data_IF_850807810159
#
_entry.id   IF_850807810159
#
_cell.length_a   1.000
_cell.length_b   1.000
_cell.length_c   1.000
_cell.angle_alpha   90.00
_cell.angle_beta   90.00
_cell.angle_gamma   90.00
#
_symmetry.space_group_name_H-M   'P 1'
#
loop_
_entity.id
_entity.type
_entity.pdbx_description
1 polymer ?
#
# COMPACT_ATOMS: atom_id res chain seq x y z
N UNK A 1 6.96 -4.22 -13.95
CA UNK A 1 6.62 -3.35 -15.26
C UNK A 1 6.56 -3.48 -16.77
N UNK A 2 7.93 -3.69 -17.29
CA UNK A 2 8.32 -3.96 -18.41
C UNK A 2 7.81 -5.21 -18.87
N UNK A 3 7.59 -6.42 -18.15
CA UNK A 3 6.89 -7.71 -18.15
C UNK A 3 5.66 -7.64 -19.06
N UNK A 4 4.40 -7.30 -18.01
CA UNK A 4 3.16 -7.39 -17.63
C UNK A 4 2.75 -5.64 -17.61
N UNK A 5 3.00 -4.57 -17.25
CA UNK A 5 2.36 -3.56 -17.53
C UNK A 5 2.31 -3.25 -18.46
N UNK A 6 2.68 -3.41 -19.68
CA UNK A 6 2.27 -2.40 -21.32
C UNK A 6 0.63 -2.93 -21.36
N UNK A 7 -0.08 -3.71 -20.39
CA UNK A 7 -1.33 -3.86 -20.61
C UNK A 7 -1.87 -3.13 -19.96
N UNK A 8 -1.68 -2.22 -18.94
CA UNK A 8 -2.62 -1.90 -18.40
C UNK A 8 -2.25 -0.16 -18.88
N UNK A 9 -2.53 0.79 -17.67
CA UNK A 9 -2.85 2.38 -18.14
C UNK A 9 -1.50 3.17 -17.42
N UNK A 10 -1.16 2.56 -16.33
CA UNK A 10 -0.20 2.47 -15.63
C UNK A 10 1.07 1.29 -15.51
N UNK A 11 2.25 1.20 -15.91
CA UNK A 11 3.20 0.21 -15.97
C UNK A 11 3.23 -0.63 -14.73
N UNK A 12 3.33 0.77 -13.82
CA UNK A 12 3.60 0.41 -12.24
C UNK A 12 2.66 1.24 -11.43
N UNK A 13 3.04 0.98 -10.15
CA UNK A 13 2.13 1.82 -9.06
C UNK A 13 2.83 2.20 -7.78
N UNK A 14 3.80 3.20 -7.74
CA UNK A 14 4.80 3.14 -6.33
C UNK A 14 4.15 4.13 -5.33
N UNK A 15 3.75 3.36 -4.19
CA UNK A 15 3.25 4.05 -2.74
C UNK A 15 3.39 4.02 -1.62
N UNK A 16 3.93 5.16 -0.91
CA UNK A 16 4.68 5.02 0.31
C UNK A 16 3.58 5.84 1.23
N UNK A 17 4.25 4.98 2.50
CA UNK A 17 3.51 5.75 3.53
C UNK A 17 4.82 6.78 4.48
N UNK A 18 5.57 7.13 3.58
CA UNK A 18 7.26 7.87 4.27
C UNK A 18 6.50 8.77 4.93
N UNK A 19 6.95 9.35 5.67
CA UNK A 19 7.36 10.99 5.85
C UNK A 19 8.01 11.76 5.02
N UNK A 20 7.94 12.82 5.32
CA UNK A 20 8.71 13.42 4.61
C UNK A 20 10.34 13.41 4.76
N UNK A 21 11.46 13.36 3.25
CA UNK A 21 12.64 12.81 3.57
C UNK A 21 13.54 14.34 4.43
N UNK A 22 14.62 13.84 5.26
CA UNK A 22 15.09 14.92 5.62
C UNK A 22 16.60 15.36 4.66
N UNK A 23 17.16 16.15 4.53
CA UNK A 23 17.93 16.71 3.67
C UNK A 23 19.34 15.88 3.52
N UNK A 24 19.58 15.23 4.38
CA UNK A 24 20.87 14.33 4.36
C UNK A 24 20.44 12.66 4.06
N UNK A 25 19.42 12.75 3.47
CA UNK A 25 18.84 10.79 3.65
C UNK A 25 19.14 10.64 1.88
N UNK A 26 19.34 9.15 1.88
CA UNK A 26 19.37 8.90 0.64
C UNK A 26 17.49 8.77 -0.05
N UNK A 27 18.13 8.70 -1.18
CA UNK A 27 16.71 8.96 -1.79
C UNK A 27 16.13 7.23 -1.72
N UNK A 28 16.65 6.19 -1.58
CA UNK A 28 16.30 4.80 -1.44
C UNK A 28 15.23 4.64 -0.18
N UNK A 29 15.61 6.13 1.00
CA UNK A 29 14.81 5.59 1.83
C UNK A 29 13.60 5.41 1.67
N UNK A 30 13.12 6.19 0.76
CA UNK A 30 11.59 6.73 0.09
C UNK A 30 11.14 5.87 -0.58
N UNK A 31 12.19 4.97 -1.86
CA UNK A 31 11.79 4.41 -2.81
C UNK A 31 11.85 3.14 -2.80
N UNK A 32 11.52 1.81 -3.63
CA UNK A 32 11.98 0.58 -3.30
C UNK A 32 11.68 0.40 -4.31
N UNK A 33 11.54 1.01 -5.52
CA UNK A 33 11.48 0.92 -7.19
C UNK A 33 12.11 1.29 -8.13
N UNK A 34 12.41 1.34 -9.32
CA UNK A 34 13.48 1.62 -10.26
C UNK A 34 12.93 1.66 -11.67
N UNK A 35 13.29 2.31 -12.35
CA UNK A 35 12.37 2.01 -13.88
C UNK A 35 13.77 1.56 -14.73
N UNK A 36 15.17 1.55 -14.25
CA UNK A 36 16.23 0.91 -14.80
C UNK A 36 17.19 1.65 -13.81
N UNK A 37 18.76 1.19 -13.87
CA UNK A 37 19.73 1.60 -13.72
C UNK A 37 19.73 3.36 -12.52
N UNK A 38 19.94 3.47 -11.80
CA UNK A 38 20.41 5.33 -11.50
C UNK A 38 18.72 5.91 -11.72
N UNK A 39 17.73 5.13 -12.03
CA UNK A 39 16.48 5.60 -12.49
C UNK A 39 15.57 5.64 -11.63
N UNK A 40 15.43 6.14 -10.66
CA UNK A 40 14.10 5.99 -9.62
C UNK A 40 12.72 5.55 -9.77
N UNK A 41 11.88 4.91 -9.27
CA UNK A 41 10.59 5.25 -9.79
C UNK A 41 9.92 6.02 -7.91
N UNK A 42 9.33 7.40 -8.61
CA UNK A 42 9.28 8.19 -7.63
C UNK A 42 8.02 7.20 -6.97
N UNK A 43 7.68 7.14 -5.35
CA UNK A 43 6.45 7.25 -5.04
C UNK A 43 5.63 8.04 -4.38
N UNK A 44 4.55 7.89 -4.68
CA UNK A 44 3.03 8.70 -4.25
C UNK A 44 3.35 8.74 -2.51
N UNK A 45 2.93 10.01 -1.92
CA UNK A 45 3.04 9.74 -0.66
C UNK A 45 1.41 10.38 -0.35
N UNK A 46 0.97 11.35 -0.84
CA UNK A 46 -0.48 11.35 -0.51
C UNK A 46 -1.23 11.25 -1.24
N UNK A 47 -2.27 10.69 0.00
CA UNK A 47 -3.60 9.70 -0.73
C UNK A 47 -4.88 11.15 -1.76
N UNK A 48 -4.23 12.48 -1.52
CA UNK A 48 -5.11 12.56 -2.72
C UNK A 48 -4.29 13.13 -3.64
N UNK A 49 -3.06 13.11 -4.26
CA UNK A 49 -2.07 13.00 -5.11
C UNK A 49 -2.36 11.81 -6.27
N UNK A 50 -2.07 10.52 -5.17
CA UNK A 50 -2.79 9.52 -5.55
C UNK A 50 -4.60 8.79 -6.41
N UNK A 51 -5.15 9.75 -5.73
CA UNK A 51 -6.01 9.67 -6.32
C UNK A 51 -6.73 10.58 -7.20
N UNK A 52 -6.28 12.04 -7.53
CA UNK A 52 -5.97 12.52 -8.14
C UNK A 52 -5.16 11.65 -9.70
N UNK A 53 -3.77 10.99 -9.87
CA UNK A 53 -3.51 10.58 -10.64
C UNK A 53 -4.31 9.22 -10.98
N UNK A 54 -4.77 8.40 -10.16
CA UNK A 54 -5.97 7.54 -10.84
C UNK A 54 -7.09 8.14 -11.42
N UNK A 55 -7.58 9.52 -10.96
CA UNK A 55 -9.26 9.43 -11.52
C UNK A 55 -8.84 10.87 -12.17
N UNK A 56 -8.42 11.57 -11.95
CA UNK A 56 -8.58 12.66 -12.43
C UNK A 56 -7.27 13.25 -13.80
N UNK A 57 -7.54 13.04 -14.94
CA UNK A 57 -6.78 13.53 -15.88
C UNK A 57 -6.91 15.18 -15.58
N UNK A 58 -5.68 15.79 -16.14
CA UNK A 58 -5.67 17.70 -15.59
C UNK A 58 -6.35 18.22 -16.45
N UNK A 59 -7.08 17.89 -17.79
CA UNK A 59 -7.79 18.42 -18.80
C UNK A 59 -9.70 18.17 -17.87
N UNK A 60 -9.87 17.52 -16.74
CA UNK A 60 -10.84 17.10 -16.32
C UNK A 60 -11.34 18.01 -15.29
N UNK A 61 -10.30 18.08 -14.57
CA UNK A 61 -10.43 19.05 -12.95
C UNK A 61 -11.43 20.27 -12.99
N UNK A 62 -11.97 20.87 -14.67
CA UNK A 62 -12.61 21.80 -13.92
C UNK A 62 -14.22 21.49 -14.27
N UNK A 63 -14.27 20.60 -14.38
CA UNK A 63 -16.09 19.96 -14.92
C UNK A 63 -16.34 18.83 -14.30
N UNK A 64 -15.65 18.45 -13.34
CA UNK A 64 -16.40 17.43 -12.07
C UNK A 64 -15.99 17.69 -10.85
N UNK A 65 -17.11 17.90 -10.14
CA UNK A 65 -17.12 18.20 -8.60
C UNK A 65 -16.44 16.59 -8.03
N UNK A 66 -16.68 15.20 -8.31
CA UNK A 66 -16.10 14.56 -7.80
C UNK A 66 -16.50 13.31 -9.03
N UNK A 67 -15.66 12.18 -9.12
CA UNK A 67 -15.38 10.69 -9.73
C UNK A 67 -16.55 10.04 -10.12
N UNK A 68 -17.47 10.11 -8.45
CA UNK A 68 -18.71 9.43 -8.27
C UNK A 68 -19.72 10.19 -8.44
N UNK A 69 -19.88 11.21 -8.86
CA UNK A 69 -20.84 11.96 -9.34
C UNK A 69 -20.95 11.75 -10.76
N UNK A 70 -19.67 11.84 -11.70
CA UNK A 70 -19.50 11.07 -13.14
C UNK A 70 -20.07 9.68 -13.33
N UNK A 71 -19.57 8.76 -12.41
CA UNK A 71 -19.83 7.49 -12.31
C UNK A 71 -21.19 7.10 -12.22
N UNK A 72 -21.94 7.99 -11.16
CA UNK A 72 -23.14 7.59 -11.03
C UNK A 72 -23.79 7.56 -12.15
N UNK A 73 -23.61 9.07 -12.80
CA UNK A 73 -24.88 8.92 -13.74
C UNK A 73 -24.83 8.20 -14.64
N UNK A 74 -23.60 7.28 -15.74
CA UNK A 74 -23.35 6.36 -16.26
C UNK A 74 -23.66 5.08 -15.45
N UNK A 75 -23.24 4.68 -14.33
CA UNK A 75 -23.71 3.28 -14.00
C UNK A 75 -25.47 3.12 -13.75
N UNK A 76 -25.86 3.91 -13.19
CA UNK A 76 -27.57 4.12 -13.00
C UNK A 76 -27.93 3.76 -14.93
N UNK A 77 -27.25 4.31 -15.47
CA UNK A 77 -27.36 3.48 -16.94
C UNK A 77 -27.38 2.30 -17.08
N UNK A 78 -26.18 1.75 -16.49
CA UNK A 78 -25.42 0.37 -16.77
C UNK A 78 -26.38 -0.13 -16.13
N UNK A 79 -26.41 0.16 -14.72
CA UNK A 79 -27.40 -1.18 -13.89
C UNK A 79 -28.37 -1.33 -14.15
N UNK A 80 -28.81 -0.86 -14.75
CA UNK A 80 -30.37 -1.05 -15.44
C UNK A 80 -30.32 -2.73 -16.46
N UNK A 81 -29.10 -2.41 -17.31
CA UNK A 81 -28.64 -3.30 -18.18
C UNK A 81 -28.29 -4.90 -17.34
N UNK A 82 -27.84 -4.80 -16.09
CA UNK A 82 -26.88 -5.75 -15.81
C UNK A 82 -27.87 -6.78 -14.91
N UNK A 83 -26.61 -8.09 -14.95
CA UNK A 83 -27.53 -9.20 -14.05
C UNK A 83 -27.59 -9.03 -12.26
N UNK A 84 -28.93 -9.29 -11.86
CA UNK A 84 -28.75 -8.77 -10.58
C UNK A 84 -27.21 -9.13 -9.54
N UNK A 85 -26.32 -10.34 -9.76
CA UNK A 85 -24.95 -10.26 -9.14
C UNK A 85 -23.89 -9.43 -9.70
N UNK A 86 -24.20 -8.94 -10.50
CA UNK A 86 -23.07 -7.46 -11.60
C UNK A 86 -23.91 -6.35 -11.14
N UNK A 87 -25.16 -6.29 -10.96
CA UNK A 87 -25.58 -5.08 -10.12
C UNK A 87 -25.00 -4.69 -8.61
N UNK A 88 -24.70 -6.08 -8.17
CA UNK A 88 -24.75 -5.45 -6.59
C UNK A 88 -23.34 -5.55 -6.76
N UNK A 89 -22.57 -6.23 -7.04
CA UNK A 89 -20.64 -5.87 -7.46
C UNK A 89 -20.72 -4.43 -7.84
N UNK A 90 -21.44 -3.70 -8.77
CA UNK A 90 -21.33 -2.36 -9.25
C UNK A 90 -21.59 -1.51 -7.89
N UNK A 91 -23.03 -1.89 -7.22
CA UNK A 91 -22.82 -1.46 -6.14
C UNK A 91 -21.41 -1.24 -4.53
N UNK A 92 -20.88 -2.54 -4.33
CA UNK A 92 -20.38 -2.27 -3.29
C UNK A 92 -19.24 -1.27 -4.10
N UNK A 93 -18.85 -1.97 -5.38
CA UNK A 93 -17.08 -0.92 -5.87
C UNK A 93 -17.94 0.81 -5.97
N UNK A 94 -19.14 1.16 -6.25
CA UNK A 94 -19.48 2.57 -6.27
C UNK A 94 -19.34 3.19 -4.51
N UNK A 95 -19.63 2.03 -3.48
CA UNK A 95 -19.79 2.62 -2.04
C UNK A 95 -17.87 2.40 -1.52
N UNK A 96 -17.39 1.88 -2.19
CA UNK A 96 -15.71 1.94 -1.84
C UNK A 96 -15.06 3.07 -2.23
N UNK A 97 -15.57 3.22 -3.56
CA UNK A 97 -15.02 4.99 -4.16
C UNK A 97 -15.36 6.06 -3.09
N UNK A 98 -17.09 5.88 -2.99
CA UNK A 98 -17.40 6.87 -1.91
C UNK A 98 -17.02 7.10 -0.50
N UNK A 99 -16.74 5.76 0.12
CA UNK A 99 -16.14 5.55 1.07
C UNK A 99 -14.72 6.63 1.48
N UNK A 100 -13.58 6.17 0.22
CA UNK A 100 -12.62 6.67 0.22
C UNK A 100 -12.62 8.38 -0.04
N UNK A 101 -13.52 8.59 -0.68
CA UNK A 101 -13.61 10.28 -1.05
C UNK A 101 -13.90 11.04 -0.07
N UNK A 102 -15.18 10.34 1.02
CA UNK A 102 -15.23 11.17 2.42
C UNK A 102 -13.95 10.81 3.29
N UNK A 103 -13.05 9.64 3.45
CA UNK A 103 -11.64 9.97 3.99
C UNK A 103 -10.75 11.10 3.44
N UNK A 104 -10.74 10.93 1.90
CA UNK A 104 -10.39 12.46 1.48
C UNK A 104 -10.42 13.62 2.10
N UNK A 105 -12.03 14.13 1.87
CA UNK A 105 -12.24 15.46 2.33
C UNK A 105 -11.76 15.47 3.69
N UNK A 106 -12.54 14.34 4.77
CA UNK A 106 -11.93 14.33 5.90
C UNK A 106 -10.39 15.10 5.96
N UNK A 107 -9.71 14.17 5.39
CA UNK A 107 -8.02 14.66 5.57
C UNK A 107 -7.93 15.82 5.13
N UNK A 108 -8.66 16.50 3.91
CA UNK A 108 -8.43 17.75 3.43
C UNK A 108 -8.74 18.91 4.54
N UNK A 109 -9.91 18.56 5.34
CA UNK A 109 -10.37 19.27 6.25
C UNK A 109 -10.01 19.57 7.30
N UNK A 110 -9.03 18.07 7.98
CA UNK A 110 -8.13 18.34 9.10
C UNK A 110 -7.27 19.23 9.00
N UNK A 111 -6.52 18.97 7.56
CA UNK A 111 -4.98 20.15 6.85
C UNK A 111 -5.85 21.62 7.06
N UNK A 112 -6.84 21.86 6.47
CA UNK A 112 -7.09 23.10 6.39
C UNK A 112 -7.31 23.93 7.32
N UNK A 113 -7.77 23.16 8.89
CA UNK A 113 -7.87 23.50 10.41
C UNK A 113 -6.57 23.24 10.96
N UNK A 114 -5.69 22.82 10.14
CA UNK A 114 -4.34 22.57 11.07
C UNK A 114 -3.78 24.18 10.78
N UNK A 115 -3.73 24.93 11.93
CA UNK A 115 -2.53 26.30 12.17
C UNK A 115 -1.11 25.70 12.35
N UNK A 116 -0.98 24.47 11.88
CA UNK A 116 0.45 24.69 12.47
C UNK A 116 1.26 24.11 11.11
N UNK A 117 3.09 24.12 10.38
CA UNK A 117 2.88 23.37 9.07
C UNK A 117 3.36 22.04 9.04
N UNK A 118 2.20 21.37 9.80
CA UNK A 118 2.49 19.61 10.12
C UNK A 118 2.65 18.93 8.54
N UNK A 119 3.65 18.21 8.26
CA UNK A 119 3.80 17.62 7.22
C UNK A 119 2.48 17.01 6.55
N UNK A 120 1.49 17.68 5.46
CA UNK A 120 0.72 17.09 4.83
C UNK A 120 -0.02 15.00 5.13
N UNK A 121 0.68 14.54 5.20
CA UNK A 121 1.21 13.00 5.40
C UNK A 121 0.68 12.51 6.80
N UNK A 122 0.44 13.33 7.95
CA UNK A 122 0.72 12.83 9.06
C UNK A 122 -0.34 13.18 10.51
N UNK A 123 -1.59 13.43 9.09
CA UNK A 123 -2.67 13.81 9.96
C UNK A 123 -3.60 13.03 9.94
N UNK A 124 -3.85 11.89 9.33
CA UNK A 124 -4.46 11.14 9.79
C UNK A 124 -3.67 9.85 10.44
N UNK A 125 -4.32 8.85 11.68
CA UNK A 125 -3.84 8.20 12.54
C UNK A 125 -2.64 7.00 11.28
N UNK A 126 -2.10 6.87 11.74
CA UNK A 126 -1.25 6.03 10.83
C UNK A 126 -1.85 4.90 10.13
N UNK A 127 -2.33 3.97 11.15
CA UNK A 127 -3.06 2.80 10.99
C UNK A 127 -4.31 3.46 9.66
N UNK A 128 -5.03 4.25 10.03
CA UNK A 128 -6.00 4.61 8.81
C UNK A 128 -5.01 5.32 7.84
N UNK A 129 -3.80 6.32 7.32
CA UNK A 129 -3.41 6.28 6.54
C UNK A 129 -2.75 5.38 5.40
N UNK A 130 -1.98 4.12 5.85
CA UNK A 130 -1.68 3.29 5.51
C UNK A 130 -3.12 2.00 4.77
N UNK A 131 -3.86 2.22 5.61
CA UNK A 131 -5.13 1.72 5.19
C UNK A 131 -5.88 2.45 3.40
N UNK A 132 -5.93 3.94 3.88
CA UNK A 132 -6.41 4.86 2.93
C UNK A 132 -5.24 4.37 1.17
N UNK A 133 -4.58 4.15 1.54
CA UNK A 133 -3.35 4.11 0.49
C UNK A 133 -3.57 2.77 -0.07
N UNK A 134 -3.55 1.53 0.98
CA UNK A 134 -4.18 0.26 0.69
C UNK A 134 -5.45 0.52 -0.30
N UNK A 135 -6.36 1.03 0.04
CA UNK A 135 -7.27 0.77 -0.84
C UNK A 135 -7.68 1.47 -2.00
N UNK A 136 -6.94 2.45 -1.80
CA UNK A 136 -6.88 3.40 -3.31
C UNK A 136 -6.04 2.49 -4.19
N UNK A 137 -4.86 1.84 -3.85
CA UNK A 137 -4.24 0.68 -4.45
C UNK A 137 -5.25 -0.66 -4.90
N UNK A 138 -6.10 -0.97 -4.20
CA UNK A 138 -7.03 -2.04 -4.30
C UNK A 138 -8.10 -1.64 -5.93
N UNK A 139 -8.14 -0.19 -5.21
CA UNK A 139 -9.40 0.77 -6.31
C UNK A 139 -8.40 0.54 -7.93
N UNK A 140 -7.11 0.92 -7.96
CA UNK A 140 -6.48 0.60 -8.99
C UNK A 140 -6.53 -0.55 -9.92
N UNK A 141 -6.29 -1.61 -8.90
CA UNK A 141 -6.45 -2.73 -9.62
C UNK A 141 -7.73 -3.34 -9.75
N UNK A 142 -9.07 -3.13 -8.94
CA UNK A 142 -10.34 -3.07 -9.79
C UNK A 142 -10.67 -2.67 -10.99
N UNK A 143 -10.52 -1.21 -11.02
CA UNK A 143 -9.93 -0.78 -12.55
C UNK A 143 -9.07 -1.24 -13.17
N UNK A 144 -8.58 -2.05 -13.53
CA UNK A 144 -7.52 -1.74 -14.75
C UNK A 144 -6.61 -1.32 -14.58
N UNK A 145 -6.28 -0.51 -13.77
CA UNK A 145 -5.35 0.99 -14.17
C UNK A 145 -3.93 0.38 -13.80
N UNK A 146 -3.40 -0.42 -12.93
CA UNK A 146 -2.44 -1.39 -13.22
C UNK A 146 -2.69 -2.71 -12.52
N UNK A 147 -1.60 -3.63 -12.78
CA UNK A 147 -1.57 -4.66 -12.25
C UNK A 147 -0.14 -5.30 -11.21
N UNK A 148 0.82 -4.03 -11.39
CA UNK A 148 1.82 -4.28 -10.30
C UNK A 148 1.75 -2.90 -9.41
N UNK A 149 2.26 -3.37 -7.83
CA UNK A 149 2.07 -2.20 -7.18
C UNK A 149 3.42 -2.13 -6.32
N UNK A 150 3.94 -1.28 -5.78
CA UNK A 150 4.91 -1.66 -4.82
C UNK A 150 4.36 -0.49 -3.83
N UNK A 151 4.41 -0.58 -2.52
CA UNK A 151 3.77 -0.52 -1.16
C UNK A 151 4.87 -0.21 0.21
N UNK A 152 5.39 0.82 0.39
CA UNK A 152 6.48 1.02 1.41
C UNK A 152 5.41 1.75 2.25
N UNK A 153 5.12 0.61 3.29
CA UNK A 153 3.92 1.20 4.75
C UNK A 153 5.19 1.69 5.90
N UNK A 154 6.41 1.04 5.79
CA UNK A 154 7.50 1.67 7.25
C UNK A 154 8.07 2.43 6.60
N UNK A 155 8.62 3.86 6.98
CA UNK A 155 9.79 4.42 7.08
C UNK A 155 10.91 4.02 7.43
N UNK A 156 12.03 3.81 6.22
CA UNK A 156 13.66 3.33 6.49
C UNK A 156 13.83 4.25 6.61
N UNK A 157 13.42 5.00 7.60
CA UNK A 157 14.71 6.26 8.52
C UNK A 157 15.22 6.35 9.21
N UNK A 158 16.31 6.76 9.64
CA UNK A 158 16.88 6.57 11.01
C UNK A 158 16.42 7.69 12.29
N UNK A 159 15.85 9.01 11.59
CA UNK A 159 14.97 10.25 12.66
C UNK A 159 13.86 10.28 12.58
N UNK A 160 12.98 9.24 11.54
CA UNK A 160 11.66 9.23 11.75
C UNK A 160 11.00 9.25 12.94
N UNK A 161 10.60 9.99 13.66
CA UNK A 161 9.44 9.64 14.86
C UNK A 161 7.80 9.70 14.32
N UNK A 162 7.67 8.60 14.42
CA UNK A 162 6.34 8.12 14.23
C UNK A 162 5.04 8.02 15.01
N UNK A 163 3.95 8.19 15.09
CA UNK A 163 3.05 7.92 15.86
C UNK A 163 1.69 6.68 15.88
N UNK A 164 2.04 5.40 16.90
CA UNK A 164 1.34 4.46 16.67
C UNK A 164 0.27 4.12 17.27
N UNK A 165 -0.76 5.01 16.70
CA UNK A 165 -2.21 5.14 17.37
C UNK A 165 -2.80 3.60 18.18
N UNK A 166 -3.00 3.43 19.41
CA UNK A 166 -3.19 2.22 19.81
C UNK A 166 -1.94 1.48 20.81
N UNK A 167 -0.94 1.42 20.16
CA UNK A 167 0.45 1.31 20.79
C UNK A 167 0.82 2.25 21.63
N UNK A 168 0.92 3.38 21.17
CA UNK A 168 1.98 3.83 22.24
C UNK A 168 0.79 5.21 22.17
N UNK A 169 1.66 5.84 23.75
CA UNK A 169 0.99 7.73 24.00
C UNK A 169 1.55 8.35 23.66
N UNK A 170 2.54 8.05 23.22
CA UNK A 170 3.88 8.98 22.56
C UNK A 170 4.18 8.81 21.08
N UNK A 171 4.87 9.54 20.24
CA UNK A 171 5.68 9.29 19.10
C UNK A 171 7.04 8.86 19.76
N UNK A 172 6.91 7.47 18.65
CA UNK A 172 8.40 7.01 19.11
C UNK A 172 9.23 6.61 17.67
N UNK A 173 11.04 6.96 18.03
CA UNK A 173 11.27 6.39 16.79
C UNK A 173 11.79 5.08 16.66
N UNK A 174 11.69 4.13 15.78
CA UNK A 174 11.76 2.91 15.35
C UNK A 174 13.15 2.47 15.07
N UNK A 175 13.87 3.36 14.35
CA UNK A 175 15.03 3.36 14.27
C UNK A 175 16.00 2.78 15.76
N UNK A 176 15.78 3.90 16.64
CA UNK A 176 16.76 4.03 17.97
C UNK A 176 15.82 2.98 18.97
N UNK A 177 14.89 2.41 19.00
CA UNK A 177 14.20 1.12 19.36
C UNK A 177 14.95 0.13 18.54
N UNK A 178 15.54 -0.39 17.57
CA UNK A 178 16.12 -1.30 16.97
C UNK A 178 17.25 -1.39 17.65
N UNK A 179 17.99 -0.40 17.87
CA UNK A 179 19.46 0.15 18.56
C UNK A 179 19.49 -0.96 20.32
N UNK A 180 17.76 -0.70 20.72
CA UNK A 180 17.60 -0.32 22.45
C UNK A 180 16.89 -1.80 22.44
N UNK A 181 17.22 -3.40 21.74
CA UNK A 181 16.94 -4.38 22.22
C UNK A 181 16.80 -4.88 23.55
N UNK A 182 17.94 -4.53 24.36
CA UNK A 182 17.62 -4.15 25.71
C UNK A 182 16.44 -5.08 26.89
N UNK A 183 16.17 -5.72 27.14
CA UNK A 183 14.86 -5.73 28.12
C UNK A 183 13.48 -5.08 27.50
N UNK A 184 13.15 -4.20 27.84
CA UNK A 184 11.66 -3.89 27.48
C UNK A 184 12.29 -3.14 26.10
N UNK A 185 12.81 -3.07 25.71
CA UNK A 185 12.69 -2.27 24.28
C UNK A 185 12.76 -3.40 23.00
N UNK A 186 13.32 -4.86 23.45
CA UNK A 186 12.28 -5.79 22.46
C UNK A 186 11.04 -6.11 22.51
N UNK A 187 10.04 -5.90 23.53
CA UNK A 187 8.82 -6.19 23.77
C UNK A 187 8.22 -5.01 23.29
N UNK A 188 8.60 -3.61 23.28
CA UNK A 188 8.29 -2.90 22.34
C UNK A 188 8.08 -2.60 20.87
N UNK A 189 9.77 -2.73 20.31
CA UNK A 189 9.87 -3.29 19.20
C UNK A 189 8.70 -4.27 18.53
N UNK A 190 8.29 -5.26 19.27
CA UNK A 190 7.83 -6.49 18.42
C UNK A 190 6.05 -6.03 18.48
N UNK A 191 5.56 -4.71 19.40
CA UNK A 191 4.43 -3.93 18.84
C UNK A 191 3.88 -3.42 17.92
N UNK A 192 5.25 -2.78 17.83
CA UNK A 192 5.18 -1.99 15.84
C UNK A 192 5.46 -2.79 15.03
N UNK A 193 6.08 -4.51 14.64
CA UNK A 193 6.08 -5.19 13.81
C UNK A 193 4.65 -5.93 13.72
N UNK A 194 3.67 -6.25 15.14
CA UNK A 194 2.23 -6.93 15.12
C UNK A 194 1.99 -5.53 14.57
N UNK A 195 1.85 -4.26 14.86
CA UNK A 195 0.87 -2.55 14.13
C UNK A 195 0.96 -3.33 12.78
N UNK A 196 2.35 -3.52 12.06
CA UNK A 196 2.54 -3.33 10.43
C UNK A 196 2.21 -4.90 10.08
N UNK A 197 1.85 -5.97 10.45
CA UNK A 197 1.23 -7.18 10.43
C UNK A 197 -0.12 -7.15 10.34
N UNK A 198 -0.75 -6.24 11.37
CA UNK A 198 -2.46 -6.02 11.31
C UNK A 198 -2.34 -5.09 10.06
N UNK A 199 -1.69 -3.87 9.58
CA UNK A 199 -1.74 -4.03 8.24
C UNK A 199 -1.88 -4.35 6.60
N UNK A 200 -0.97 -5.26 6.76
CA UNK A 200 -0.71 -6.20 5.71
C UNK A 200 -2.45 -7.55 5.82
N UNK A 201 -2.35 -7.62 7.31
CA UNK A 201 -3.79 -8.67 7.44
C UNK A 201 -5.01 -8.06 6.83
N UNK A 202 -5.27 -6.60 6.63
CA UNK A 202 -5.98 -5.73 6.46
C UNK A 202 -6.06 -5.82 4.93
N UNK A 203 -4.91 -5.76 4.08
CA UNK A 203 -4.89 -5.52 3.24
C UNK A 203 -5.42 -6.95 2.27
N UNK A 204 -4.48 -7.90 2.91
CA UNK A 204 -4.68 -9.80 2.64
C UNK A 204 -6.53 -9.60 2.50
N UNK A 205 -7.39 -9.14 3.69
CA UNK A 205 -8.50 -9.58 4.07
C UNK A 205 -9.77 -8.44 3.18
N UNK A 206 -9.03 -7.23 2.84
CA UNK A 206 -9.94 -6.80 1.46
C UNK A 206 -9.55 -7.29 0.15
N UNK A 207 -8.33 -7.98 0.00
CA UNK A 207 -8.43 -8.80 -1.56
C UNK A 207 -9.00 -10.16 -1.25
N UNK A 208 -9.12 -10.77 -0.55
CA UNK A 208 -10.21 -11.78 -0.14
C UNK A 208 -11.86 -11.44 -0.29
N UNK A 209 -12.01 -10.06 -0.19
CA UNK A 209 -13.82 -9.63 0.06
C UNK A 209 -14.23 -9.19 -1.56
N UNK A 210 -12.70 -8.62 -2.46
CA UNK A 210 -13.01 -7.76 -3.69
C UNK A 210 -13.20 -9.31 -4.74
N UNK A 211 -14.42 -9.70 -5.32
CA UNK A 211 -14.58 -10.57 -5.92
C UNK A 211 -14.17 -10.39 -7.43
N UNK A 212 -14.09 -11.65 -8.50
CA UNK A 212 -13.48 -11.46 -9.85
C UNK A 212 -15.06 -11.60 -10.79
N UNK A 213 -14.78 -11.85 -12.13
CA UNK A 213 -15.72 -11.35 -12.82
C UNK A 213 -15.90 -13.37 -13.13
N UNK A 214 -15.19 -14.32 -12.60
CA UNK A 214 -15.04 -15.60 -12.50
C UNK A 214 -15.39 -16.26 -11.28
N UNK A 215 -16.03 -15.39 -9.66
CA UNK A 215 -15.73 -15.27 -8.98
C UNK A 215 -15.14 -15.69 -8.01
N UNK A 216 -14.08 -15.52 -8.39
CA UNK A 216 -12.80 -15.77 -6.94
C UNK A 216 -12.15 -14.47 -6.59
N UNK A 217 -11.20 -14.99 -5.71
CA UNK A 217 -11.67 -13.49 -5.21
C UNK A 217 -10.11 -12.93 -5.66
N UNK A 218 -9.87 -11.62 -5.88
CA UNK A 218 -8.45 -10.71 -6.13
C UNK A 218 -6.90 -11.27 -5.43
N UNK A 219 -7.60 -11.64 -4.12
CA UNK A 219 -6.21 -12.69 -3.56
C UNK A 219 -6.00 -14.13 -4.05
N UNK A 220 -6.90 -14.63 -4.40
CA UNK A 220 -6.78 -15.64 -5.54
C UNK A 220 -5.99 -16.01 -6.71
N UNK A 221 -6.21 -14.78 -7.27
CA UNK A 221 -5.86 -14.03 -8.42
C UNK A 221 -4.16 -13.22 -8.50
N UNK A 222 -3.86 -13.05 -6.97
CA UNK A 222 -2.51 -12.59 -7.16
C UNK A 222 -1.50 -13.01 -6.66
N UNK A 223 -0.12 -11.88 -6.47
CA UNK A 223 0.55 -12.84 -5.23
C UNK A 223 1.17 -11.63 -4.79
N UNK A 224 1.25 -12.07 -3.31
CA UNK A 224 1.25 -10.43 -2.56
C UNK A 224 2.80 -10.91 -1.52
N UNK A 225 3.61 -9.80 -1.85
CA UNK A 225 4.68 -10.11 -0.84
C UNK A 225 4.95 -8.95 0.27
N UNK A 226 5.53 -9.55 1.53
CA UNK A 226 5.55 -8.53 2.47
C UNK A 226 7.10 -9.02 3.00
N UNK A 227 7.40 -7.87 3.27
CA UNK A 227 9.25 -8.36 4.15
C UNK A 227 9.66 -6.97 4.60
N UNK A 228 10.84 -7.08 4.94
CA UNK A 228 12.08 -5.79 5.58
C UNK A 228 13.22 -5.67 5.07
N UNK A 229 13.73 -4.99 4.79
CA UNK A 229 15.18 -4.88 4.39
C UNK A 229 16.10 -6.18 5.39
N UNK A 230 16.43 -5.71 6.60
CA UNK A 230 16.69 -5.64 7.55
C UNK A 230 16.30 -7.68 8.51
N UNK A 231 16.94 -8.58 8.77
CA UNK A 231 16.48 -9.93 9.53
C UNK A 231 16.82 -8.97 10.86
N UNK A 232 17.78 -7.82 11.48
CA UNK A 232 17.43 -7.63 12.44
C UNK A 232 18.82 -6.07 12.11
N UNK A 233 18.13 -5.19 12.69
CA UNK A 233 17.97 -3.93 12.85
C UNK A 233 19.06 -3.51 14.12
N UNK A 234 19.64 -3.69 14.92
CA UNK A 234 20.62 -3.76 15.98
C UNK A 234 21.73 -3.89 15.45
N UNK A 235 22.06 -5.04 14.08
CA UNK A 235 23.21 -5.43 13.54
C UNK A 235 23.31 -4.73 12.24
N UNK A 236 22.12 -4.35 11.49
CA UNK A 236 22.03 -4.08 10.22
C UNK A 236 22.09 -5.59 9.34
N UNK A 237 21.90 -6.50 9.75
CA UNK A 237 21.96 -7.92 9.54
C UNK A 237 20.79 -8.09 8.17
N UNK A 238 21.33 -8.66 6.89
CA UNK A 238 20.81 -8.75 5.87
C UNK A 238 20.64 -9.96 5.46
N UNK A 239 20.51 -11.21 6.03
CA UNK A 239 19.99 -12.43 5.98
C UNK A 239 18.94 -12.53 7.20
N UNK A 240 18.59 -13.76 6.78
CA UNK A 240 17.16 -14.65 7.44
C UNK A 240 16.16 -13.33 7.54
N UNK A 241 15.94 -12.67 6.56
CA UNK A 241 14.82 -11.94 5.76
C UNK A 241 13.38 -12.48 6.11
N UNK A 242 12.50 -11.24 7.18
CA UNK A 242 11.50 -11.83 7.16
C UNK A 242 10.40 -11.46 5.77
N UNK A 243 10.38 -12.54 5.37
CA UNK A 243 9.09 -12.90 3.96
C UNK A 243 7.88 -13.18 4.24
N UNK A 244 7.51 -12.92 3.35
CA UNK A 244 5.57 -13.71 3.79
C UNK A 244 5.18 -13.55 2.14
N UNK A 245 5.10 -14.54 1.90
CA UNK A 245 4.15 -14.42 0.14
C UNK A 245 2.51 -15.15 0.35
N UNK A 246 1.81 -14.56 -0.18
CA UNK A 246 0.05 -14.32 -0.09
C UNK A 246 -0.57 -14.44 -1.51
N UNK A 247 -1.83 -14.82 -1.55
CA UNK A 247 -2.21 -14.84 -3.03
C UNK A 247 -1.74 -16.40 -3.04
N UNK A 248 -3.08 -16.87 -4.43
CA UNK A 248 -2.54 -18.13 -4.91
C UNK A 248 -2.03 -18.04 -6.41
N UNK A 249 -1.91 -16.76 -6.89
CA UNK A 249 -1.29 -16.49 -7.89
C UNK A 249 -2.08 -17.54 -9.50
N UNK A 250 -3.51 -17.34 -9.44
CA UNK A 250 -3.89 -18.30 -10.13
C UNK A 250 -4.16 -19.83 -10.01
N UNK A 251 -3.63 -20.02 -8.78
CA UNK A 251 -3.56 -21.45 -8.63
C UNK A 251 -2.27 -22.32 -8.35
N UNK A 252 -1.14 -20.98 -8.88
CA UNK A 252 0.20 -21.43 -8.95
C UNK A 252 1.12 -21.81 -7.53
N UNK A 253 0.69 -21.15 -6.62
CA UNK A 253 1.33 -21.09 -5.54
C UNK A 253 0.60 -21.25 -4.23
N UNK A 254 1.52 -22.69 -4.02
CA UNK A 254 0.91 -23.69 -2.49
C UNK A 254 1.45 -22.46 -1.28
N UNK A 255 0.01 -22.60 -0.79
CA UNK A 255 -0.14 -21.90 1.03
C UNK A 255 -0.06 -22.81 2.23
N UNK A 256 -0.11 -21.99 2.82
CA UNK A 256 0.31 -22.80 4.43
C UNK A 256 1.47 -23.09 4.52
N UNK A 257 2.42 -22.89 4.08
CA UNK A 257 3.87 -23.34 3.71
C UNK A 257 4.88 -22.46 4.51
N UNK A 258 5.60 -22.92 5.61
CA UNK A 258 6.81 -22.41 6.36
C UNK A 258 8.44 -23.15 5.18
N UNK A 259 8.90 -22.06 4.71
CA UNK A 259 9.93 -22.58 3.98
C UNK A 259 11.08 -22.08 4.70
N UNK A 260 12.58 -22.88 5.31
CA UNK A 260 13.45 -22.48 5.39
C UNK A 260 14.39 -22.85 4.66
N UNK A 261 14.58 -21.80 3.33
CA UNK A 261 15.83 -22.21 2.34
C UNK A 261 17.51 -22.54 2.93
N UNK A 262 18.35 -22.99 1.96
CA UNK A 262 19.24 -23.31 2.43
C UNK A 262 20.24 -21.84 2.67
N UNK A 263 21.16 -21.76 3.20
CA UNK A 263 21.45 -20.37 3.70
C UNK A 263 22.91 -20.09 2.24
N UNK A 264 22.59 -18.55 2.62
CA UNK A 264 23.15 -18.00 1.12
C UNK A 264 22.50 -17.92 -0.03
N UNK A 265 20.82 -18.25 -0.23
CA UNK A 265 20.12 -18.37 -0.94
C UNK A 265 19.51 -17.14 -1.03
N UNK A 266 19.89 -16.45 -2.00
CA UNK A 266 19.39 -14.92 -2.56
C UNK A 266 18.27 -14.38 -2.69
N UNK A 267 18.16 -13.26 -1.87
CA UNK A 267 16.43 -12.76 -1.88
C UNK A 267 15.76 -13.17 -3.35
N UNK A 268 16.67 -12.79 -3.84
CA UNK A 268 16.38 -11.95 -5.96
C UNK A 268 15.71 -13.45 -6.67
N UNK A 269 16.22 -14.40 -5.51
CA UNK A 269 15.74 -15.58 -6.66
C UNK A 269 14.38 -15.87 -6.02
N UNK A 270 13.54 -15.50 -5.01
CA UNK A 270 12.16 -14.88 -4.95
C UNK A 270 11.38 -14.27 -5.77
N UNK A 271 12.22 -12.96 -6.00
CA UNK A 271 11.70 -12.26 -7.11
C UNK A 271 11.67 -12.81 -8.40
N UNK A 272 12.41 -13.70 -8.86
CA UNK A 272 12.42 -13.98 -9.80
C UNK A 272 11.47 -15.18 -10.21
N UNK A 273 11.60 -15.91 -8.76
CA UNK A 273 9.90 -16.80 -9.04
C UNK A 273 8.63 -16.12 -9.39
N UNK A 274 8.43 -14.94 -8.51
CA UNK A 274 7.09 -13.90 -8.63
C UNK A 274 6.79 -13.71 -9.99
N UNK A 275 8.05 -13.57 -10.38
CA UNK A 275 8.28 -12.57 -12.47
C UNK A 275 7.92 -13.67 -13.46
N UNK A 276 7.95 -15.01 -13.53
CA UNK A 276 7.95 -16.18 -14.03
C UNK A 276 6.40 -16.84 -14.08
#
# INVERSE_FOLDING_TARGET
GDAVGHTSIFNTLEISCNGFRAPKEPIEFDNISWYGPGKIAPSIRNPQKLYDRLFLRDSYRQHVANVTDLVLADTKSLARKLAPDDRQTLGEFMEMIRNIEIRIEKMEKLISEADVDIPKNEILPRGEYIRLQADLMLLAFQMGITNISTFMIGPERWDATLMYEGVFDKPVQHHSMTHNQKGKGYLELQKIDIFHMQQYAYLLKRMKEIKEIDGSSMLDNSVITYGAGLGDGATHQYYDLPMVVAGKGQGQLKQGRFIKLKSGTLNSNLWLTVAQ
#
